data_IF_332426683135
#
_entry.id   IF_332426683135
#
_cell.length_a   1.000
_cell.length_b   1.000
_cell.length_c   1.000
_cell.angle_alpha   90.00
_cell.angle_beta   90.00
_cell.angle_gamma   90.00
#
_symmetry.space_group_name_H-M   'P 1'
#
loop_
_entity.id
_entity.type
_entity.pdbx_description
1 polymer ?
#
# COMPACT_ATOMS: atom_id res chain seq x y z
N UNK A 1 12.34 -0.39 -9.98
CA UNK A 1 12.12 1.27 -10.24
C UNK A 1 10.71 0.92 -8.60
N UNK A 2 12.03 1.73 -7.98
CA UNK A 2 11.19 2.73 -6.31
C UNK A 2 10.19 3.88 -7.04
N UNK A 3 9.48 3.98 -6.52
CA UNK A 3 8.88 5.52 -6.81
C UNK A 3 9.57 6.46 -6.43
N UNK A 4 10.19 6.41 -5.76
CA UNK A 4 11.43 7.67 -5.61
C UNK A 4 12.98 7.01 -6.49
N UNK A 5 13.42 7.65 -7.68
CA UNK A 5 14.38 7.17 -8.31
C UNK A 5 15.97 8.08 -7.39
N UNK A 6 15.13 8.93 -6.27
CA UNK A 6 16.02 9.74 -5.74
C UNK A 6 16.38 9.23 -4.09
N UNK A 7 17.42 9.27 -3.45
CA UNK A 7 17.65 8.91 -2.06
C UNK A 7 16.95 9.94 -1.38
N UNK A 8 16.16 9.53 -0.23
CA UNK A 8 15.25 10.63 0.77
C UNK A 8 16.37 11.02 1.46
N UNK A 9 16.76 12.33 1.86
CA UNK A 9 17.79 12.89 3.01
C UNK A 9 17.66 12.01 4.05
N UNK A 10 18.35 11.58 5.00
CA UNK A 10 18.86 10.92 5.88
C UNK A 10 17.79 10.94 6.88
N UNK A 11 17.12 12.14 7.46
CA UNK A 11 16.36 12.78 8.25
C UNK A 11 14.84 12.04 7.98
N UNK A 12 14.20 12.28 6.48
CA UNK A 12 13.02 11.79 6.21
C UNK A 12 13.34 10.20 6.04
N UNK A 13 14.15 9.68 5.47
CA UNK A 13 14.41 8.28 5.50
C UNK A 13 13.91 7.73 7.15
N UNK A 14 14.65 7.97 7.73
CA UNK A 14 14.48 7.66 9.46
C UNK A 14 13.40 8.24 9.68
N UNK A 15 12.93 9.05 9.70
CA UNK A 15 11.27 9.69 10.04
C UNK A 15 10.17 8.31 9.80
N UNK A 16 10.28 8.18 8.35
CA UNK A 16 9.10 7.68 7.27
C UNK A 16 9.62 5.74 7.72
N UNK A 17 10.99 5.47 7.76
CA UNK A 17 11.17 4.09 8.55
C UNK A 17 10.69 3.80 10.07
N UNK A 18 10.59 4.88 10.78
CA UNK A 18 10.01 4.66 12.21
C UNK A 18 8.85 4.86 12.30
N UNK A 19 8.14 5.70 11.32
CA UNK A 19 6.77 5.53 10.89
C UNK A 19 6.15 4.44 10.34
N UNK A 20 6.45 3.89 9.35
CA UNK A 20 6.29 2.66 8.79
C UNK A 20 6.50 1.71 9.72
N UNK A 21 7.61 1.47 10.31
CA UNK A 21 7.71 0.03 11.79
C UNK A 21 6.58 0.46 12.78
N UNK A 22 6.07 1.49 12.74
CA UNK A 22 5.54 2.22 14.21
C UNK A 22 3.75 1.40 13.85
N UNK A 23 3.81 2.08 12.78
CA UNK A 23 2.55 1.50 11.86
C UNK A 23 2.35 -0.13 11.76
N UNK A 24 3.28 -0.69 11.08
CA UNK A 24 3.04 -1.86 10.44
C UNK A 24 3.14 -2.66 12.03
N UNK A 25 3.95 -2.62 13.42
CA UNK A 25 3.95 -3.26 14.45
C UNK A 25 2.36 -3.19 15.24
N UNK A 26 1.83 -1.72 15.10
CA UNK A 26 0.43 -1.81 15.51
C UNK A 26 -0.09 -2.37 14.71
N UNK A 27 -0.26 -2.66 13.11
CA UNK A 27 -0.93 -3.30 12.55
C UNK A 27 -1.24 -4.77 12.81
N UNK A 28 0.07 -5.22 12.29
CA UNK A 28 1.01 -6.99 13.45
C UNK A 28 -0.28 -6.94 14.59
N UNK A 29 -0.58 -6.10 15.75
CA UNK A 29 -0.77 -6.09 17.24
C UNK A 29 -2.26 -6.18 17.10
N UNK A 30 -3.43 -5.27 16.04
CA UNK A 30 -4.55 -5.34 15.86
C UNK A 30 -4.98 -6.10 14.55
N UNK A 31 -3.94 -6.53 13.80
CA UNK A 31 -4.68 -7.21 12.66
C UNK A 31 -5.29 -9.29 13.37
N UNK A 32 -7.06 -9.33 13.23
CA UNK A 32 -7.67 -10.56 13.43
C UNK A 32 -7.24 -11.77 12.85
N UNK A 33 -5.46 -12.28 13.30
CA UNK A 33 -4.89 -13.49 12.75
C UNK A 33 -5.82 -14.50 12.57
N UNK A 34 -6.76 -14.53 13.72
CA UNK A 34 -7.79 -15.81 13.56
C UNK A 34 -8.76 -16.01 12.75
N UNK A 35 -8.91 -14.69 11.83
CA UNK A 35 -9.86 -14.61 10.29
C UNK A 35 -8.74 -15.59 9.16
N UNK A 36 -7.69 -15.46 9.23
CA UNK A 36 -6.48 -16.40 8.91
C UNK A 36 -6.75 -17.97 8.87
N UNK A 37 -7.74 -18.21 9.94
CA UNK A 37 -7.53 -19.97 10.02
C UNK A 37 -8.78 -20.43 9.45
N UNK A 38 -9.47 -19.26 8.88
CA UNK A 38 -10.65 -20.16 7.77
C UNK A 38 -9.39 -20.79 6.76
N UNK A 39 -10.22 -22.34 6.44
CA UNK A 39 -10.23 -23.15 5.10
C UNK A 39 -9.71 -22.30 3.77
N UNK A 40 -8.25 -22.35 3.93
CA UNK A 40 -7.89 -21.44 2.41
C UNK A 40 -7.57 -19.70 2.47
N UNK A 41 -8.09 -18.89 3.71
CA UNK A 41 -7.61 -17.81 3.66
C UNK A 41 -6.14 -17.51 3.83
N UNK A 42 -5.25 -18.24 4.84
CA UNK A 42 -4.27 -18.08 4.70
C UNK A 42 -3.54 -18.53 3.67
N UNK A 43 -3.64 -19.57 3.13
CA UNK A 43 -3.03 -19.97 1.43
C UNK A 43 -3.32 -19.13 0.28
N UNK A 44 -4.55 -18.18 0.26
CA UNK A 44 -4.80 -17.01 -0.66
C UNK A 44 -4.42 -15.78 -0.05
N UNK A 45 -3.68 -15.21 1.61
CA UNK A 45 -3.30 -14.55 2.08
C UNK A 45 -1.78 -14.41 1.19
N UNK A 46 -1.26 -15.49 1.53
CA UNK A 46 0.34 -16.07 0.91
C UNK A 46 0.47 -15.97 -0.42
N UNK A 47 -0.78 -16.48 -1.36
CA UNK A 47 -0.31 -16.47 -2.76
C UNK A 47 -0.92 -14.80 -3.33
N UNK A 48 -1.78 -14.12 -2.75
CA UNK A 48 -1.46 -12.51 -2.55
C UNK A 48 -0.35 -11.59 -2.37
N UNK A 49 0.19 -12.05 -1.15
CA UNK A 49 1.64 -11.91 -0.95
C UNK A 49 2.47 -11.62 -1.85
N UNK A 50 2.58 -13.06 -2.76
CA UNK A 50 3.75 -13.72 -3.70
C UNK A 50 3.10 -12.90 -5.09
N UNK A 51 1.77 -12.74 -5.26
CA UNK A 51 1.32 -12.39 -6.94
C UNK A 51 1.50 -11.03 -7.11
N UNK A 52 1.26 -10.49 -5.87
CA UNK A 52 1.49 -8.80 -6.03
C UNK A 52 2.95 -8.07 -6.78
N UNK A 53 4.18 -8.43 -6.00
CA UNK A 53 5.15 -8.02 -6.83
C UNK A 53 5.02 -8.24 -8.41
N UNK A 54 5.22 -9.15 -7.94
CA UNK A 54 4.80 -10.19 -10.07
C UNK A 54 3.74 -9.07 -10.71
N UNK A 55 2.75 -8.97 -10.06
CA UNK A 55 1.64 -8.35 -10.98
C UNK A 55 2.26 -6.76 -11.51
N UNK A 56 2.57 -6.15 -10.02
CA UNK A 56 3.47 -4.67 -9.65
C UNK A 56 4.44 -4.83 -11.17
N UNK A 57 5.11 -5.91 -11.49
CA UNK A 57 6.09 -5.96 -12.81
C UNK A 57 6.00 -5.69 -14.11
N UNK A 58 4.53 -6.06 -14.36
CA UNK A 58 3.83 -5.73 -15.37
C UNK A 58 3.32 -4.51 -15.06
N UNK A 59 4.40 -3.49 -15.94
CA UNK A 59 4.08 -1.59 -16.25
C UNK A 59 3.62 -2.57 -17.79
N UNK A 60 2.10 -2.46 -17.75
CA UNK A 60 1.03 -2.08 -18.96
C UNK A 60 1.16 -0.23 -19.11
N UNK A 61 2.01 0.22 -20.23
CA UNK A 61 1.98 1.42 -20.45
C UNK A 61 0.56 2.79 -20.52
N UNK A 62 0.15 2.56 -19.55
CA UNK A 62 -1.03 2.93 -19.46
C UNK A 62 -0.60 4.81 -18.66
N UNK A 63 0.03 5.38 -19.33
CA UNK A 63 0.27 7.13 -19.39
C UNK A 63 0.57 7.88 -17.85
N UNK A 64 0.52 6.86 -17.06
CA UNK A 64 0.38 7.10 -15.42
C UNK A 64 1.62 6.37 -14.53
N UNK A 65 1.58 5.17 -14.92
CA UNK A 65 2.37 3.78 -13.82
C UNK A 65 1.86 3.47 -12.93
N UNK A 66 0.16 4.20 -12.12
CA UNK A 66 -0.12 4.14 -11.06
C UNK A 66 -1.54 3.19 -10.87
N UNK A 67 -2.04 3.02 -11.82
CA UNK A 67 -2.98 2.17 -12.13
C UNK A 67 -3.35 0.65 -11.63
N UNK A 68 -2.20 -0.01 -12.40
CA UNK A 68 -1.75 -1.67 -11.87
C UNK A 68 -0.98 -1.39 -10.61
N UNK A 69 -0.06 -0.85 -9.86
CA UNK A 69 0.46 -1.08 -8.88
C UNK A 69 -1.06 -0.88 -7.70
N UNK A 70 -1.94 0.45 -7.93
CA UNK A 70 -3.19 0.33 -7.24
C UNK A 70 -4.23 -0.43 -7.19
N UNK A 71 -4.06 -1.13 -8.11
CA UNK A 71 -5.65 -2.02 -8.22
C UNK A 71 -5.49 -3.75 -7.35
N UNK A 72 -4.34 -3.88 -7.09
CA UNK A 72 -4.06 -4.97 -6.13
C UNK A 72 -4.45 -4.60 -4.58
N UNK A 73 -3.92 -3.34 -4.36
CA UNK A 73 -4.20 -2.92 -2.89
C UNK A 73 -5.35 -2.97 -2.34
N UNK A 74 -6.21 -1.99 -2.82
CA UNK A 74 -7.69 -2.08 -2.22
C UNK A 74 -8.25 -3.43 -2.34
N UNK A 75 -8.12 -4.71 -3.47
CA UNK A 75 -8.19 -6.05 -3.39
C UNK A 75 -8.05 -6.79 -1.91
N UNK A 76 -6.42 -6.75 -2.23
CA UNK A 76 -5.77 -7.18 -0.54
C UNK A 76 -6.84 -6.55 1.03
N UNK A 77 -7.18 -5.11 0.68
CA UNK A 77 -8.20 -4.50 1.98
C UNK A 77 -9.21 -4.99 1.87
N UNK A 78 -9.83 -5.47 0.94
CA UNK A 78 -11.32 -5.73 0.65
C UNK A 78 -11.57 -7.62 1.52
N UNK A 79 -10.67 -8.11 0.77
CA UNK A 79 -10.28 -9.69 1.02
C UNK A 79 -9.98 -9.65 2.66
N UNK A 80 -8.84 -9.41 2.75
CA UNK A 80 -8.46 -9.85 4.64
C UNK A 80 -9.10 -8.38 5.49
N UNK A 81 -9.48 -6.91 4.81
CA UNK A 81 -9.39 -6.04 6.05
C UNK A 81 -8.01 -5.06 6.08
N UNK A 82 -8.17 -4.50 6.59
CA UNK A 82 -7.52 -3.06 6.76
C UNK A 82 -5.92 -3.54 7.51
N UNK A 83 -5.72 -3.79 8.77
CA UNK A 83 -4.40 -4.39 9.14
C UNK A 83 -4.05 -5.45 8.81
N UNK A 84 -4.84 -6.59 8.47
CA UNK A 84 -4.07 -7.87 7.60
C UNK A 84 -4.15 -7.56 5.98
N UNK A 85 -3.96 -6.70 5.40
CA UNK A 85 -3.49 -6.13 4.36
C UNK A 85 -2.51 -4.98 4.29
N UNK A 86 -2.14 -4.57 5.60
CA UNK A 86 -1.07 -3.62 5.90
C UNK A 86 -0.05 -4.27 6.27
N UNK A 87 0.10 -5.77 6.65
CA UNK A 87 0.56 -6.69 6.97
C UNK A 87 1.43 -7.42 6.00
N UNK A 88 0.19 -7.88 4.53
CA UNK A 88 0.85 -8.33 3.50
C UNK A 88 1.40 -7.37 2.72
N UNK A 89 0.72 -6.56 2.43
CA UNK A 89 1.20 -5.27 1.50
C UNK A 89 2.35 -5.08 1.97
N UNK A 90 2.99 -4.90 3.52
CA UNK A 90 4.28 -4.37 4.01
C UNK A 90 5.78 -5.99 3.49
N UNK A 91 4.93 -7.02 3.52
CA UNK A 91 5.71 -8.33 2.77
C UNK A 91 6.00 -7.87 1.85
N UNK A 92 5.01 -7.46 0.56
CA UNK A 92 4.90 -7.66 -0.52
C UNK A 92 5.77 -6.87 -0.98
N UNK A 93 6.12 -5.50 -0.16
CA UNK A 93 7.14 -4.48 -0.85
C UNK A 93 8.42 -4.79 -0.31
N UNK A 94 8.14 -5.24 0.73
CA UNK A 94 9.97 -5.86 0.99
C UNK A 94 10.44 -6.90 0.16
N UNK A 95 9.19 -7.99 -0.36
CA UNK A 95 9.91 -8.93 -1.12
C UNK A 95 10.06 -8.20 -2.27
N UNK A 96 9.33 -7.21 -3.07
CA UNK A 96 9.43 -6.30 -4.00
C UNK A 96 11.40 -5.95 -4.06
N UNK A 97 11.39 -5.10 -3.01
CA UNK A 97 12.65 -4.58 -2.97
C UNK A 97 13.28 -5.30 -2.68
N UNK A 98 13.40 -6.63 -2.21
CA UNK A 98 14.55 -8.01 -2.07
C UNK A 98 14.70 -8.25 -3.59
N UNK A 99 13.85 -8.62 -4.34
CA UNK A 99 13.72 -9.11 -5.59
C UNK A 99 14.50 -8.04 -6.98
N UNK A 100 14.42 -6.70 -6.54
CA UNK A 100 14.80 -5.87 -7.86
C UNK A 100 15.95 -4.91 -6.43
N UNK A 101 16.91 -4.91 -6.47
CA UNK A 101 17.63 -4.21 -5.74
C UNK A 101 16.93 -2.61 -5.49
N UNK A 102 16.03 -2.65 -4.61
CA UNK A 102 15.70 -0.93 -4.33
C UNK A 102 16.16 -0.13 -3.46
N UNK A 103 16.04 0.52 -3.17
CA UNK A 103 17.04 1.84 -2.22
C UNK A 103 16.15 1.44 -0.90
N UNK A 104 17.13 1.09 -0.34
CA UNK A 104 16.78 0.25 1.27
C UNK A 104 16.22 1.49 2.19
N UNK A 105 17.47 2.55 2.01
CA UNK A 105 16.54 4.07 2.73
C UNK A 105 15.29 4.48 2.16
N UNK A 106 14.54 4.00 1.22
CA UNK A 106 13.59 4.09 0.99
C UNK A 106 12.37 3.57 1.00
N UNK A 107 12.88 2.46 1.83
CA UNK A 107 11.61 1.39 2.22
C UNK A 107 10.12 1.52 2.99
N UNK A 108 11.17 2.40 3.99
CA UNK A 108 9.94 3.61 5.02
C UNK A 108 8.80 4.36 4.29
N UNK A 109 9.11 5.02 3.29
CA UNK A 109 8.36 5.82 2.75
C UNK A 109 7.75 4.60 1.23
N UNK A 110 8.42 4.10 0.71
CA UNK A 110 7.53 2.66 0.15
C UNK A 110 6.49 2.23 0.81
N UNK A 111 6.60 1.89 2.34
CA UNK A 111 5.61 1.25 3.01
C UNK A 111 4.69 2.26 3.18
N UNK A 112 4.53 3.05 3.64
CA UNK A 112 3.80 4.28 4.09
C UNK A 112 2.92 4.26 2.78
N UNK A 113 3.52 4.89 1.15
CA UNK A 113 2.82 4.74 0.36
C UNK A 113 1.97 3.52 -0.08
N UNK A 114 2.47 2.61 -0.16
CA UNK A 114 1.95 1.46 -0.61
C UNK A 114 1.06 0.43 -0.09
N UNK A 115 1.72 0.64 1.23
CA UNK A 115 0.65 -0.52 1.73
C UNK A 115 -0.23 0.44 3.14
N UNK A 116 0.21 1.50 3.87
CA UNK A 116 -0.20 1.75 5.02
C UNK A 116 -1.51 3.44 4.25
N UNK A 117 -1.23 4.16 3.35
CA UNK A 117 -1.59 4.99 2.78
C UNK A 117 -2.98 4.47 1.76
N UNK A 118 -2.89 3.72 1.24
CA UNK A 118 -3.87 3.08 0.47
C UNK A 118 -5.28 2.02 1.74
N UNK A 119 -4.14 1.66 2.13
CA UNK A 119 -5.15 0.73 3.25
C UNK A 119 -6.09 1.48 4.07
N UNK A 120 -5.65 2.71 4.50
CA UNK A 120 -6.27 2.97 5.19
C UNK A 120 -7.22 4.15 4.18
N UNK A 121 -7.15 4.86 2.87
CA UNK A 121 -7.68 5.37 2.33
C UNK A 121 -9.05 4.53 1.81
N UNK A 122 -8.92 3.07 1.42
CA UNK A 122 -9.16 1.66 1.20
C UNK A 122 -10.49 1.56 2.65
N UNK A 123 -9.79 1.66 3.85
CA UNK A 123 -10.93 1.39 4.79
C UNK A 123 -11.98 2.57 5.11
N UNK A 124 -11.50 3.98 5.09
CA UNK A 124 -12.40 5.17 5.41
C UNK A 124 -13.07 4.88 3.68
N UNK A 125 -13.07 5.06 2.86
CA UNK A 125 -14.05 4.57 1.50
C UNK A 125 -15.03 3.66 1.71
N UNK A 126 -14.67 2.49 2.00
CA UNK A 126 -15.21 1.54 2.49
C UNK A 126 -16.52 2.03 3.75
N UNK A 127 -15.95 2.72 4.65
CA UNK A 127 -16.92 3.42 5.43
C UNK A 127 -18.16 4.26 5.04
N UNK A 128 -17.46 5.15 4.11
CA UNK A 128 -17.82 6.10 3.03
C UNK A 128 -19.09 5.78 2.52
N UNK A 129 -18.51 4.46 1.73
CA UNK A 129 -19.55 4.13 0.78
C UNK A 129 -20.62 3.12 1.53
N UNK A 130 -20.15 2.32 2.87
CA UNK A 130 -21.60 1.56 3.20
C UNK A 130 -22.32 2.51 4.08
N UNK A 131 -22.40 3.98 4.23
CA UNK A 131 -22.85 4.56 4.40
C UNK A 131 -23.74 5.57 3.66
N UNK A 132 -23.67 5.72 2.32
CA UNK A 132 -23.90 6.77 0.94
C UNK A 132 -24.22 5.83 -0.12
N UNK A 133 -23.83 4.85 -0.24
CA UNK A 133 -23.77 4.13 -1.75
C UNK A 133 -24.64 2.45 -2.02
N UNK A 134 -24.78 2.30 -3.22
CA UNK A 134 -25.22 1.26 -3.62
C UNK A 134 -23.89 0.22 -3.54
N UNK A 135 -23.93 -1.37 -2.96
CA UNK A 135 -23.27 -2.02 -2.64
C UNK A 135 -22.56 -2.87 -4.11
N UNK A 136 -21.82 -1.68 -5.11
CA UNK A 136 -21.44 -2.36 -6.22
C UNK A 136 -19.52 -2.52 -6.05
N UNK A 137 -18.89 -3.39 -6.65
CA UNK A 137 -17.76 -3.67 -6.52
C UNK A 137 -16.62 -2.45 -7.24
N UNK A 138 -17.38 -2.15 -8.73
CA UNK A 138 -16.79 -1.10 -9.25
C UNK A 138 -16.93 0.18 -8.35
N UNK A 139 -17.73 1.11 -7.82
CA UNK A 139 -17.54 1.88 -7.16
C UNK A 139 -16.50 2.00 -6.33
N UNK A 140 -16.19 0.95 -5.50
CA UNK A 140 -15.07 0.08 -4.60
C UNK A 140 -13.85 0.61 -5.17
N UNK A 141 -13.79 -0.14 -6.60
CA UNK A 141 -12.28 -0.47 -6.89
C UNK A 141 -11.92 1.06 -7.27
N UNK A 142 -13.34 1.80 -8.28
CA UNK A 142 -13.32 3.19 -8.61
C UNK A 142 -12.74 4.13 -7.74
N UNK A 143 -13.63 4.32 -6.54
CA UNK A 143 -13.01 5.13 -5.54
C UNK A 143 -12.07 5.21 -4.38
N UNK A 144 -11.40 3.88 -4.15
CA UNK A 144 -10.26 3.13 -3.41
C UNK A 144 -9.51 3.80 -4.27
N UNK A 145 -9.27 3.49 -5.51
CA UNK A 145 -7.96 3.86 -6.69
C UNK A 145 -7.79 5.18 -7.29
N UNK A 146 -8.99 5.80 -7.43
CA UNK A 146 -8.62 7.31 -7.18
C UNK A 146 -8.01 8.38 -6.00
N UNK A 147 -8.72 7.91 -5.15
CA UNK A 147 -8.38 8.21 -3.73
C UNK A 147 -6.74 7.77 -3.19
N UNK A 148 -7.01 6.63 -3.02
CA UNK A 148 -5.35 6.19 -2.92
C UNK A 148 -4.37 6.65 -4.37
N UNK A 149 -4.57 6.93 -5.32
CA UNK A 149 -3.64 8.02 -6.03
C UNK A 149 -3.52 9.60 -5.58
N UNK A 150 -5.06 10.04 -5.34
CA UNK A 150 -4.51 11.36 -5.21
C UNK A 150 -4.33 11.35 -3.62
N UNK A 151 -4.10 10.50 -2.33
CA UNK A 151 -3.44 10.51 -1.49
C UNK A 151 -2.08 10.52 -1.90
N UNK A 152 -1.60 9.94 -2.70
CA UNK A 152 -0.40 9.51 -2.84
C UNK A 152 0.56 9.99 -3.35
N UNK A 153 -0.47 10.97 -4.78
CA UNK A 153 0.45 11.74 -5.09
C UNK A 153 0.33 13.34 -4.40
N UNK A 154 -0.83 13.65 -3.56
CA UNK A 154 -0.51 14.70 -2.55
C UNK A 154 0.79 14.54 -2.13
N UNK A 155 0.95 13.12 -1.04
CA UNK A 155 1.78 13.19 -0.26
C UNK A 155 3.48 13.00 -0.91
N UNK A 156 3.53 12.74 -1.89
CA UNK A 156 4.48 12.40 -2.84
C UNK A 156 5.22 14.26 -3.06
N UNK A 157 3.86 15.34 -3.53
CA UNK A 157 3.97 16.70 -3.48
C UNK A 157 4.33 17.27 -2.73
N UNK A 158 3.97 17.04 -1.36
CA UNK A 158 4.10 17.75 -0.15
C UNK A 158 5.78 17.35 0.07
N UNK A 159 5.83 16.33 0.24
CA UNK A 159 7.38 15.44 -0.06
C UNK A 159 8.53 16.39 -0.55
N UNK A 160 7.97 16.48 -1.87
CA UNK A 160 8.80 17.22 -2.64
C UNK A 160 8.82 18.63 -2.83
N UNK A 161 7.99 19.37 -2.29
CA UNK A 161 7.59 21.17 -1.87
C UNK A 161 8.82 21.04 -0.38
N UNK A 162 8.73 20.35 0.64
CA UNK A 162 9.64 20.14 1.69
C UNK A 162 11.19 20.01 1.22
N UNK A 163 11.35 18.97 0.58
CA UNK A 163 12.37 18.95 0.17
C UNK A 163 13.44 20.02 -0.89
N UNK A 164 12.49 20.85 -1.20
CA UNK A 164 13.12 22.14 -2.19
C UNK A 164 13.26 23.10 -0.94
N UNK A 165 12.77 23.18 0.20
CA UNK A 165 12.45 24.29 0.90
C UNK A 165 13.94 24.37 2.07
N UNK A 166 14.99 22.91 1.91
CA UNK A 166 15.94 23.26 2.32
C UNK A 166 17.60 22.53 1.58
#
# INVERSE_FOLDING_TARGET
MGIFAYELPIHAALGTGLLAVMLLVRALRQAPWQELNSAGAFSAWCFLIIVLPIVWRFDVPASSGIALHLLGMPLFVLMFGCELAITGLGLSVLAFTWLHDGPWMNLGANLLLMAVIPAWCAEFMMRAIARYLPRHLAVYLLGNGLFGTMAVLGFTGFASVTANLF
#
